data_IF_634601384405
#
_entry.id   IF_634601384405
#
_cell.length_a   1.000
_cell.length_b   1.000
_cell.length_c   1.000
_cell.angle_alpha   90.00
_cell.angle_beta   90.00
_cell.angle_gamma   90.00
#
_symmetry.space_group_name_H-M   'P 1'
#
loop_
_entity.id
_entity.type
_entity.pdbx_description
1 polymer ?
#
# COMPACT_ATOMS: atom_id res chain seq x y z
N UNK A 1 64.12 -35.64 19.91
CA UNK A 1 63.59 -34.49 20.26
C UNK A 1 62.64 -34.01 18.97
N UNK A 2 61.50 -34.47 19.54
CA UNK A 2 60.54 -33.54 18.09
C UNK A 2 58.78 -33.10 19.27
N UNK A 3 58.98 -31.42 18.27
CA UNK A 3 58.32 -31.14 19.18
C UNK A 3 56.81 -31.35 19.27
N UNK A 4 55.76 -31.26 19.82
CA UNK A 4 54.65 -30.51 20.09
C UNK A 4 54.01 -29.91 18.67
N UNK A 5 52.62 -29.91 17.92
CA UNK A 5 51.77 -29.17 18.04
C UNK A 5 50.03 -29.52 17.65
N UNK A 6 49.84 -29.11 18.92
CA UNK A 6 48.63 -29.55 19.22
C UNK A 6 47.35 -28.24 18.28
N UNK A 7 46.69 -29.04 17.47
CA UNK A 7 45.76 -27.68 16.82
C UNK A 7 44.54 -27.26 17.09
N UNK A 8 44.57 -26.41 18.17
CA UNK A 8 43.49 -26.10 18.71
C UNK A 8 42.40 -25.35 17.68
N UNK A 9 41.09 -25.72 17.18
CA UNK A 9 40.17 -25.12 16.30
C UNK A 9 39.21 -24.16 17.10
N UNK A 10 39.75 -22.96 17.33
CA UNK A 10 38.45 -21.74 17.73
C UNK A 10 37.47 -21.45 16.59
N UNK A 11 36.49 -22.17 16.57
CA UNK A 11 35.04 -21.75 15.68
C UNK A 11 34.97 -20.20 16.65
N UNK A 12 35.64 -19.31 16.17
CA UNK A 12 34.74 -17.90 16.24
C UNK A 12 33.49 -18.06 15.67
N UNK A 13 32.38 -18.17 16.24
CA UNK A 13 30.78 -18.03 15.77
C UNK A 13 30.79 -16.45 16.05
N UNK A 14 30.98 -15.74 13.90
CA UNK A 14 30.47 -14.19 14.05
C UNK A 14 29.29 -14.08 13.79
N UNK A 15 28.49 -14.02 15.17
CA UNK A 15 27.24 -13.54 15.60
C UNK A 15 27.07 -12.25 14.72
N UNK A 16 26.38 -12.39 13.12
CA UNK A 16 26.35 -11.26 13.13
C UNK A 16 25.17 -10.81 13.72
N UNK A 17 25.17 -10.21 14.83
CA UNK A 17 24.55 -8.67 15.25
C UNK A 17 23.70 -8.62 13.85
N UNK A 18 22.54 -8.70 12.89
CA UNK A 18 21.50 -7.96 12.41
C UNK A 18 21.37 -6.92 12.85
N UNK A 19 21.70 -5.76 12.97
CA UNK A 19 21.36 -4.19 12.78
C UNK A 19 19.55 -4.74 12.30
N UNK A 20 18.87 -4.89 12.78
CA UNK A 20 17.59 -5.51 12.65
C UNK A 20 17.35 -3.11 12.15
N UNK A 21 17.43 -2.95 11.41
CA UNK A 21 17.25 -1.74 11.21
C UNK A 21 15.61 -1.57 11.64
N UNK A 22 15.68 -0.32 12.31
CA UNK A 22 14.40 0.00 13.06
C UNK A 22 13.12 0.03 12.64
N UNK A 23 12.70 -0.09 11.31
CA UNK A 23 11.83 -0.37 10.25
C UNK A 23 10.29 -0.21 11.11
N UNK A 24 9.64 0.92 11.11
CA UNK A 24 8.29 0.23 11.93
C UNK A 24 7.36 0.11 10.97
N UNK A 25 7.45 -0.24 9.41
CA UNK A 25 6.60 -0.46 8.71
C UNK A 25 6.69 -2.17 7.67
N UNK A 26 5.73 -2.14 7.17
CA UNK A 26 5.65 -3.66 6.44
C UNK A 26 6.00 -3.20 4.95
N UNK A 27 7.04 -4.34 4.58
CA UNK A 27 7.80 -4.52 2.91
C UNK A 27 7.46 -5.37 2.57
N UNK A 28 6.79 -5.71 1.45
CA UNK A 28 6.83 -6.87 0.38
C UNK A 28 8.34 -7.28 0.41
N UNK A 29 8.06 -8.98 0.64
CA UNK A 29 9.07 -9.95 0.05
C UNK A 29 8.58 -11.06 -0.70
N UNK A 30 7.72 -11.13 -1.03
CA UNK A 30 7.17 -11.89 -1.81
C UNK A 30 7.64 -11.73 -3.54
N UNK A 31 8.19 -12.85 -3.97
CA UNK A 31 9.50 -12.91 -5.12
C UNK A 31 8.41 -12.16 -6.73
N UNK A 32 7.11 -12.57 -6.45
CA UNK A 32 5.99 -12.50 -7.59
C UNK A 32 6.22 -10.61 -7.84
N UNK A 33 6.17 -10.18 -7.23
CA UNK A 33 6.62 -8.63 -6.90
C UNK A 33 7.50 -8.26 -6.68
N UNK A 34 8.03 -7.16 -7.06
CA UNK A 34 9.68 -6.29 -7.73
C UNK A 34 9.22 -4.79 -7.69
N UNK A 35 10.39 -4.06 -7.19
CA UNK A 35 10.16 -2.67 -7.02
C UNK A 35 10.00 -2.38 -8.44
N UNK A 36 9.35 -0.93 -8.48
CA UNK A 36 9.26 -0.08 -9.85
C UNK A 36 10.80 0.61 -10.12
N UNK A 37 11.34 -0.38 -11.13
CA UNK A 37 12.86 0.32 -11.60
C UNK A 37 13.14 -0.16 -12.72
N UNK A 38 12.20 0.84 -13.35
CA UNK A 38 12.24 0.91 -14.70
C UNK A 38 13.64 1.39 -15.57
N UNK A 39 14.47 0.78 -16.02
CA UNK A 39 15.62 1.19 -16.99
C UNK A 39 16.31 2.03 -16.01
N UNK A 40 16.68 1.38 -14.49
CA UNK A 40 17.43 1.84 -13.58
C UNK A 40 16.78 3.09 -12.73
N UNK A 41 15.56 3.11 -13.15
CA UNK A 41 15.34 4.59 -12.51
C UNK A 41 13.79 4.11 -11.65
N UNK A 42 13.26 4.92 -10.55
CA UNK A 42 12.22 4.97 -9.93
C UNK A 42 11.20 5.71 -10.45
N UNK A 43 10.90 5.31 -11.74
CA UNK A 43 9.88 6.23 -12.49
C UNK A 43 8.26 4.95 -12.35
N UNK A 44 7.24 5.14 -12.23
CA UNK A 44 6.16 4.53 -12.77
C UNK A 44 5.21 4.94 -13.46
N UNK A 45 5.52 4.66 -14.58
CA UNK A 45 4.87 4.79 -16.03
C UNK A 45 3.03 3.81 -15.56
N UNK A 46 1.74 4.68 -15.87
CA UNK A 46 0.91 4.60 -15.43
C UNK A 46 -0.15 4.93 -16.65
N UNK A 47 -1.27 4.37 -16.89
CA UNK A 47 -2.25 5.21 -17.87
C UNK A 47 -3.48 5.02 -16.50
N UNK A 48 -4.64 6.04 -17.07
CA UNK A 48 -6.41 5.87 -17.00
C UNK A 48 -6.33 4.69 -17.70
N UNK A 49 -7.73 4.09 -17.51
CA UNK A 49 -8.48 3.57 -18.41
C UNK A 49 -9.42 4.50 -19.14
N UNK A 50 -9.66 4.77 -20.23
CA UNK A 50 -9.90 5.63 -20.98
C UNK A 50 -11.94 5.53 -20.64
N UNK A 51 -12.61 6.81 -19.80
CA UNK A 51 -13.47 7.09 -19.70
C UNK A 51 -14.13 6.52 -18.40
N UNK A 52 -13.05 6.03 -17.63
CA UNK A 52 -13.20 5.89 -16.58
C UNK A 52 -13.33 6.60 -14.94
N UNK A 53 -12.61 7.48 -15.11
CA UNK A 53 -12.45 8.83 -14.60
C UNK A 53 -12.89 10.17 -14.75
N UNK A 54 -13.20 10.61 -14.46
CA UNK A 54 -13.93 12.59 -14.25
C UNK A 54 -12.28 13.24 -14.01
N UNK A 55 -12.91 14.35 -14.89
CA UNK A 55 -10.94 15.43 -14.44
C UNK A 55 -10.77 15.57 -12.73
N UNK A 56 -11.93 15.83 -11.98
CA UNK A 56 -11.52 15.59 -10.89
C UNK A 56 -11.28 14.39 -9.63
N UNK A 57 -11.57 13.17 -10.69
CA UNK A 57 -11.59 11.79 -9.75
C UNK A 57 -9.84 11.73 -10.34
N UNK A 58 -9.85 12.42 -11.41
CA UNK A 58 -8.07 11.98 -11.76
C UNK A 58 -7.05 13.07 -11.44
N UNK A 59 -7.71 14.23 -11.16
CA UNK A 59 -6.91 15.38 -9.93
C UNK A 59 -6.35 14.76 -8.91
N UNK A 60 -7.46 14.13 -8.21
CA UNK A 60 -7.04 13.29 -7.03
C UNK A 60 -6.47 12.35 -6.66
N UNK A 61 -6.51 11.62 -7.56
CA UNK A 61 -5.22 10.47 -7.60
C UNK A 61 -3.94 10.96 -8.58
N UNK A 62 -3.81 12.05 -8.69
CA UNK A 62 -2.85 12.70 -9.44
C UNK A 62 -2.21 13.70 -8.15
N UNK A 63 -2.61 13.81 -7.13
CA UNK A 63 -2.64 14.81 -5.98
C UNK A 63 -1.57 13.66 -4.93
N UNK A 64 -2.24 12.36 -4.82
CA UNK A 64 -1.81 11.82 -4.39
C UNK A 64 -0.16 10.82 -4.60
N UNK A 65 0.00 11.05 -6.01
CA UNK A 65 0.80 10.81 -6.51
C UNK A 65 2.23 11.70 -6.55
N UNK A 66 1.77 12.97 -6.46
CA UNK A 66 2.41 14.44 -6.21
C UNK A 66 2.80 14.39 -4.94
N UNK A 67 1.88 14.18 -3.75
CA UNK A 67 1.81 14.18 -2.34
C UNK A 67 3.52 13.32 -1.92
N UNK A 68 2.98 11.98 -2.06
CA UNK A 68 4.22 10.56 -2.13
C UNK A 68 5.42 11.00 -3.14
N UNK A 69 5.57 11.37 -3.96
CA UNK A 69 6.70 12.68 -5.00
C UNK A 69 7.19 13.63 -3.93
N UNK A 70 6.33 14.64 -3.39
CA UNK A 70 7.10 15.26 -2.29
C UNK A 70 7.97 14.78 -1.16
N UNK A 71 7.04 13.95 -0.66
CA UNK A 71 7.36 13.55 0.74
C UNK A 71 8.61 12.67 0.47
N UNK A 72 8.62 12.23 -0.81
CA UNK A 72 9.94 11.36 -0.50
C UNK A 72 11.11 12.11 -1.90
N UNK A 73 11.17 13.65 -1.72
CA UNK A 73 11.90 14.38 -2.10
C UNK A 73 12.03 14.29 -3.62
N UNK A 74 11.32 14.08 -4.38
CA UNK A 74 11.72 13.66 -5.82
C UNK A 74 12.03 12.30 -6.36
N UNK A 75 12.86 11.62 -5.31
CA UNK A 75 13.28 10.25 -5.37
C UNK A 75 12.34 9.19 -6.49
N UNK A 76 10.82 8.99 -6.16
CA UNK A 76 9.94 8.06 -6.72
C UNK A 76 9.16 9.03 -7.28
N UNK A 77 9.19 8.86 -9.21
CA UNK A 77 7.70 9.63 -9.44
C UNK A 77 7.12 9.09 -11.04
N UNK A 78 5.72 9.13 -11.66
CA UNK A 78 4.97 9.16 -12.33
C UNK A 78 5.11 9.53 -13.59
N UNK A 79 5.00 8.26 -14.60
CA UNK A 79 4.31 9.22 -15.74
C UNK A 79 3.58 8.47 -16.36
N UNK A 80 2.49 9.37 -16.74
CA UNK A 80 1.37 10.16 -17.21
C UNK A 80 1.68 9.28 -18.58
N UNK A 81 0.70 8.17 -19.46
CA UNK A 81 0.95 7.41 -20.94
C UNK A 81 -0.90 8.16 -21.30
N UNK A 82 -1.29 8.46 -22.55
CA UNK A 82 -2.09 8.46 -22.91
C UNK A 82 -3.10 7.48 -23.20
N UNK A 83 -1.81 6.11 -23.30
CA UNK A 83 -2.20 4.94 -24.35
C UNK A 83 -1.52 3.94 -23.40
N UNK A 84 -1.59 2.67 -23.45
CA UNK A 84 -0.76 1.78 -22.98
C UNK A 84 0.91 1.72 -24.05
N UNK A 85 2.06 2.10 -23.14
CA UNK A 85 3.11 2.19 -23.88
C UNK A 85 3.63 0.75 -24.42
N UNK A 86 4.61 1.20 -25.39
CA UNK A 86 5.16 -0.15 -26.40
C UNK A 86 6.88 -0.02 -25.63
N UNK A 87 7.35 -0.95 -26.63
CA UNK A 87 8.61 -1.64 -26.06
C UNK A 87 9.05 -2.24 -25.12
N UNK A 88 7.99 -2.69 -24.44
CA UNK A 88 8.22 -3.39 -23.49
C UNK A 88 8.20 -2.99 -22.48
N UNK A 89 7.85 -2.09 -21.86
CA UNK A 89 7.14 -0.81 -20.73
C UNK A 89 6.45 -1.67 -19.89
N UNK A 90 6.81 -1.91 -18.33
CA UNK A 90 5.81 -2.02 -17.45
C UNK A 90 5.04 -1.23 -17.17
N UNK A 91 3.78 -0.93 -16.64
CA UNK A 91 2.64 0.42 -16.17
C UNK A 91 1.87 -0.65 -15.98
N UNK A 92 1.18 0.35 -15.26
CA UNK A 92 -0.51 0.48 -14.15
C UNK A 92 -1.17 0.94 -15.19
N UNK A 93 -2.44 0.05 -14.81
CA UNK A 93 -3.30 0.45 -15.65
C UNK A 93 -4.52 0.86 -14.57
N UNK A 94 -4.53 2.17 -14.27
CA UNK A 94 -5.92 2.64 -13.28
C UNK A 94 -6.89 2.35 -13.56
N UNK A 95 -7.93 1.63 -13.03
CA UNK A 95 -9.20 1.71 -13.61
C UNK A 95 -10.17 1.46 -12.32
N UNK A 96 -11.65 1.89 -12.64
CA UNK A 96 -12.63 1.59 -11.87
C UNK A 96 -12.48 0.08 -11.28
N UNK A 97 -12.93 -0.80 -12.18
CA UNK A 97 -13.10 -1.81 -12.23
C UNK A 97 -12.10 -2.95 -11.76
N UNK A 98 -11.02 -2.97 -11.70
CA UNK A 98 -9.54 -2.77 -11.81
C UNK A 98 -9.53 -4.47 -13.27
N UNK A 99 -10.25 -4.30 -14.47
CA UNK A 99 -10.16 -4.75 -15.53
C UNK A 99 -10.73 -6.16 -15.21
N UNK A 100 -11.55 -6.73 -14.11
CA UNK A 100 -12.16 -8.05 -14.53
C UNK A 100 -13.33 -7.60 -12.67
N UNK A 101 -13.83 -6.68 -12.67
CA UNK A 101 -14.80 -5.88 -12.12
C UNK A 101 -14.67 -6.16 -10.10
N UNK A 102 -13.85 -5.61 -10.20
CA UNK A 102 -13.70 -5.43 -8.43
C UNK A 102 -14.74 -4.65 -7.70
N UNK A 103 -15.23 -5.87 -6.63
CA UNK A 103 -16.34 -4.46 -5.58
C UNK A 103 -15.74 -3.66 -4.73
N UNK A 104 -14.32 -3.61 -4.85
CA UNK A 104 -13.57 -2.53 -3.88
C UNK A 104 -12.05 -2.60 -4.46
N UNK A 105 -11.31 -1.22 -3.75
CA UNK A 105 -10.17 -0.91 -4.27
C UNK A 105 -9.17 -2.44 -4.40
N UNK A 106 -8.31 -2.25 -5.07
CA UNK A 106 -7.18 -3.41 -4.92
C UNK A 106 -5.85 -2.47 -5.68
N UNK A 107 -4.62 -3.42 -5.53
CA UNK A 107 -3.56 -3.11 -6.22
C UNK A 107 -2.59 -4.33 -5.77
N UNK A 108 -1.41 -5.00 -6.88
CA UNK A 108 -0.93 -5.33 -5.99
C UNK A 108 0.54 -4.82 -5.47
N UNK A 109 0.86 -5.64 -4.49
CA UNK A 109 2.42 -4.75 -3.54
C UNK A 109 3.55 -4.75 -4.29
N UNK A 110 3.72 -4.03 -5.25
CA UNK A 110 4.73 -3.90 -5.79
C UNK A 110 4.28 -3.92 -7.74
N UNK A 111 5.44 -3.94 -8.50
CA UNK A 111 5.64 -4.53 -9.60
C UNK A 111 5.82 -5.90 -10.07
N UNK A 112 4.37 -6.46 -11.30
CA UNK A 112 4.48 -7.94 -11.25
C UNK A 112 5.50 -8.04 -12.37
N UNK A 113 6.52 -9.43 -11.39
CA UNK A 113 7.91 -9.38 -11.86
C UNK A 113 7.77 -9.74 -13.00
N UNK A 114 6.86 -10.89 -13.48
CA UNK A 114 6.39 -11.30 -14.72
C UNK A 114 5.85 -10.24 -16.40
N UNK A 115 5.65 -9.32 -15.58
CA UNK A 115 4.74 -8.45 -16.61
C UNK A 115 5.16 -8.28 -17.65
N UNK A 116 6.40 -7.86 -18.05
CA UNK A 116 6.79 -8.44 -19.61
C UNK A 116 6.03 -7.35 -20.50
N UNK A 117 5.60 -6.34 -19.99
CA UNK A 117 5.20 -4.96 -20.98
C UNK A 117 3.80 -5.11 -20.81
N UNK A 118 2.98 -5.96 -20.29
CA UNK A 118 1.54 -6.29 -20.05
C UNK A 118 1.11 -5.34 -19.10
N UNK A 119 0.32 -4.34 -19.30
CA UNK A 119 -0.03 -3.69 -18.20
C UNK A 119 -0.51 -4.21 -16.64
N UNK A 120 -0.81 -3.92 -15.63
CA UNK A 120 -0.92 -4.87 -14.32
C UNK A 120 -2.43 -3.45 -13.87
N UNK A 121 -3.25 -3.84 -13.54
CA UNK A 121 -4.51 -3.48 -13.08
C UNK A 121 -4.20 -3.22 -11.71
N UNK A 122 -4.59 -1.70 -11.29
CA UNK A 122 -5.14 -1.39 -9.86
C UNK A 122 -6.43 -0.93 -9.76
N UNK A 123 -7.30 -1.08 -9.17
CA UNK A 123 -8.59 -0.62 -8.92
C UNK A 123 -8.82 0.61 -7.96
N UNK A 124 -8.99 1.61 -8.26
CA UNK A 124 -9.16 2.98 -7.35
C UNK A 124 -10.84 3.14 -7.84
N UNK A 125 -12.02 2.81 -7.19
CA UNK A 125 -13.54 3.11 -6.94
C UNK A 125 -13.75 4.42 -6.13
N UNK A 126 -15.01 4.68 -6.62
CA UNK A 126 -15.47 6.09 -5.48
C UNK A 126 -16.48 4.97 -4.59
N UNK A 127 -17.08 5.88 -3.57
CA UNK A 127 -18.68 5.03 -3.43
C UNK A 127 -18.66 4.32 -2.01
N UNK A 128 -19.57 3.46 -1.88
CA UNK A 128 -19.07 2.08 -0.91
C UNK A 128 -18.21 1.30 -1.34
N UNK A 129 -17.60 1.21 -0.14
CA UNK A 129 -16.13 0.14 -0.01
C UNK A 129 -15.04 0.86 -0.82
N UNK A 130 -15.47 2.39 -1.41
CA UNK A 130 -14.40 3.18 -2.74
C UNK A 130 -13.14 3.35 -1.65
N UNK A 131 -12.16 3.73 -2.55
CA UNK A 131 -10.72 4.41 -1.76
C UNK A 131 -10.41 5.83 -2.43
N UNK A 132 -11.68 6.41 -3.52
CA UNK A 132 -11.34 7.75 -3.61
C UNK A 132 -11.94 8.58 -3.59
N UNK A 133 -12.29 8.81 -2.31
CA UNK A 133 -13.07 9.81 -1.55
C UNK A 133 -12.31 10.95 -0.49
N UNK A 134 -10.63 10.42 -1.39
CA UNK A 134 -9.89 11.61 -0.33
C UNK A 134 -8.39 11.39 -0.77
N UNK A 135 -7.38 12.03 -0.96
CA UNK A 135 -5.56 12.13 -1.22
C UNK A 135 -5.15 10.65 -0.73
N UNK A 136 -5.66 10.92 1.09
CA UNK A 136 -4.99 9.80 2.04
C UNK A 136 -5.64 8.59 1.70
N UNK A 137 -6.41 7.84 1.23
CA UNK A 137 -6.99 6.79 0.82
C UNK A 137 -5.86 6.11 -0.51
N UNK A 138 -6.16 6.90 -1.51
CA UNK A 138 -5.66 6.80 -3.10
C UNK A 138 -3.83 6.66 -2.58
N UNK A 139 -3.39 7.61 -1.73
CA UNK A 139 -2.50 7.14 -1.40
C UNK A 139 -2.13 5.65 -0.88
N UNK A 140 -3.02 5.33 0.61
CA UNK A 140 -2.63 4.26 0.83
C UNK A 140 -2.66 3.03 -0.44
N UNK A 141 -3.44 3.12 -1.08
CA UNK A 141 -2.88 2.10 -2.56
C UNK A 141 -1.87 2.26 -2.86
N UNK A 142 -1.08 3.58 -3.49
CA UNK A 142 -0.50 3.84 -4.09
C UNK A 142 1.49 3.20 -3.07
N UNK A 143 1.52 3.37 -2.26
CA UNK A 143 1.62 2.99 -1.30
C UNK A 143 2.02 1.25 -1.53
N UNK A 144 1.31 0.83 -1.21
CA UNK A 144 1.26 -1.06 -1.54
C UNK A 144 1.97 -1.27 -2.96
N UNK A 145 1.13 -0.03 -4.02
CA UNK A 145 1.78 -0.40 -5.48
C UNK A 145 3.14 -0.18 -5.29
N UNK A 146 3.38 0.16 -4.44
CA UNK A 146 5.38 1.05 -4.31
C UNK A 146 6.37 -0.36 -3.86
N UNK A 147 5.04 -1.18 -3.00
CA UNK A 147 5.75 -2.62 -2.22
C UNK A 147 5.26 -2.36 -1.00
N UNK A 148 5.27 -1.17 -0.48
CA UNK A 148 4.93 -0.99 0.98
C UNK A 148 3.29 -1.69 1.51
N UNK A 149 3.22 -2.83 2.13
CA UNK A 149 2.24 -3.66 2.50
C UNK A 149 1.47 -2.93 3.49
N UNK A 150 0.24 -2.99 3.75
CA UNK A 150 -0.63 -2.29 4.86
C UNK A 150 -0.73 -2.40 6.18
N UNK A 151 0.00 -1.52 7.46
CA UNK A 151 0.27 -1.52 8.41
C UNK A 151 -0.95 -2.40 9.56
N UNK A 152 -1.94 -2.40 8.81
CA UNK A 152 -2.95 -3.30 9.61
C UNK A 152 -3.31 -4.12 9.36
N UNK A 153 -2.06 -5.00 8.47
CA UNK A 153 -2.46 -6.69 8.46
C UNK A 153 -0.64 -7.02 8.82
N UNK A 154 -0.22 -6.00 9.34
CA UNK A 154 1.15 -6.75 10.01
C UNK A 154 0.90 -8.23 10.72
N UNK A 155 2.00 -8.82 10.87
CA UNK A 155 1.78 -10.12 11.83
C UNK A 155 1.68 -9.83 13.17
N UNK A 156 2.31 -8.94 13.58
CA UNK A 156 2.02 -8.49 14.98
C UNK A 156 1.19 -7.51 15.20
N UNK A 157 0.20 -7.20 14.27
CA UNK A 157 -0.73 -6.19 14.80
C UNK A 157 -1.48 -6.03 16.30
N UNK A 158 -1.91 -7.83 16.54
CA UNK A 158 -2.77 -7.88 17.43
C UNK A 158 -2.48 -7.37 18.54
N UNK A 159 -0.72 -6.56 18.94
CA UNK A 159 -0.33 -6.35 19.97
C UNK A 159 -1.11 -4.88 20.06
N UNK A 160 -0.72 -4.16 19.09
CA UNK A 160 -1.42 -2.90 18.75
C UNK A 160 -2.96 -1.88 18.23
N UNK A 161 -3.55 -3.11 18.12
CA UNK A 161 -5.04 -2.59 16.99
C UNK A 161 -5.64 -3.44 17.87
N UNK A 162 -6.92 -3.05 17.84
CA UNK A 162 -8.01 -4.11 17.85
C UNK A 162 -8.79 -3.75 16.54
N UNK A 163 -9.34 -5.41 16.01
CA UNK A 163 -10.15 -5.77 14.08
C UNK A 163 -10.77 -6.43 14.77
N UNK A 164 -12.44 -5.77 14.76
CA UNK A 164 -13.78 -6.15 14.63
C UNK A 164 -14.08 -6.82 13.57
N UNK A 165 -14.17 -7.35 13.18
CA UNK A 165 -14.29 -8.46 11.52
C UNK A 165 -15.45 -8.47 12.00
N UNK A 166 -16.42 -8.80 13.08
CA UNK A 166 -17.95 -8.87 13.33
C UNK A 166 -19.11 -7.78 12.51
N UNK A 167 -18.31 -6.73 12.70
CA UNK A 167 -19.19 -5.42 11.97
C UNK A 167 -18.57 -4.79 10.69
N UNK A 168 -17.64 -5.66 10.18
CA UNK A 168 -17.14 -5.28 8.69
C UNK A 168 -18.37 -5.65 7.86
N UNK A 169 -18.31 -5.36 6.59
CA UNK A 169 -18.81 -5.57 5.44
C UNK A 169 -18.44 -6.49 4.94
N UNK A 170 -19.27 -7.61 4.29
CA UNK A 170 -19.01 -9.05 3.63
C UNK A 170 -18.27 -9.15 2.85
N UNK A 171 -18.09 -7.54 1.85
CA UNK A 171 -16.32 -7.32 0.55
C UNK A 171 -15.60 -7.58 1.09
N UNK A 172 -15.53 -6.79 2.49
CA UNK A 172 -14.08 -6.90 3.43
C UNK A 172 -13.63 -7.88 3.59
N UNK A 173 -14.43 -8.95 4.77
CA UNK A 173 -14.25 -10.16 5.00
C UNK A 173 -13.82 -11.43 3.31
N UNK A 174 -14.76 -11.17 2.64
CA UNK A 174 -14.35 -12.03 1.23
C UNK A 174 -13.27 -11.82 0.75
N UNK A 175 -13.18 -10.64 0.93
CA UNK A 175 -11.42 -9.82 0.08
C UNK A 175 -10.45 -10.09 1.11
N UNK A 176 -10.35 -10.27 2.34
CA UNK A 176 -9.38 -10.90 3.53
C UNK A 176 -8.96 -9.47 3.91
N UNK A 177 -9.38 -8.53 3.55
CA UNK A 177 -8.62 -6.99 3.69
C UNK A 177 -8.16 -6.29 4.86
N UNK A 178 -8.49 -7.69 6.28
CA UNK A 178 -8.12 -7.75 7.27
C UNK A 178 -7.00 -8.76 8.09
N UNK A 179 -6.93 -9.52 7.06
CA UNK A 179 -6.10 -11.09 7.14
C UNK A 179 -4.49 -10.45 7.58
N UNK A 180 -4.27 -11.05 8.52
CA UNK A 180 -2.71 -10.99 8.88
C UNK A 180 -1.89 -11.50 7.76
N UNK A 181 -1.04 -10.94 7.16
CA UNK A 181 0.12 -11.32 6.44
C UNK A 181 0.70 -12.51 6.84
N UNK A 182 1.04 -13.41 6.04
CA UNK A 182 2.32 -14.51 5.86
C UNK A 182 3.54 -13.69 6.34
N UNK A 183 3.82 -14.02 7.85
CA UNK A 183 5.59 -13.70 7.87
C UNK A 183 6.62 -13.46 7.02
N UNK A 184 6.54 -15.19 6.29
CA UNK A 184 7.22 -15.27 5.02
C UNK A 184 7.29 -14.20 4.20
N UNK A 185 6.66 -13.68 3.94
CA UNK A 185 5.98 -12.92 2.69
C UNK A 185 6.24 -11.09 2.81
N UNK A 186 6.84 -10.81 4.29
CA UNK A 186 6.47 -9.66 4.49
C UNK A 186 7.64 -9.45 5.35
N UNK A 187 8.62 -8.33 5.56
CA UNK A 187 9.48 -8.01 6.30
C UNK A 187 9.00 -6.76 6.90
N UNK A 188 8.89 -7.07 8.66
CA UNK A 188 8.50 -6.00 8.88
C UNK A 188 9.26 -6.46 10.98
N UNK A 189 9.03 -5.57 11.53
CA UNK A 189 9.89 -5.18 12.97
C UNK A 189 8.81 -5.52 14.05
N UNK A 190 8.79 -6.85 14.76
CA UNK A 190 7.49 -7.56 15.60
C UNK A 190 7.57 -6.71 16.87
N UNK A 191 8.75 -5.58 17.34
CA UNK A 191 8.55 -4.49 18.31
C UNK A 191 7.87 -3.79 18.01
N UNK A 192 7.43 -2.61 16.83
CA UNK A 192 7.07 -1.47 16.79
C UNK A 192 5.69 -1.78 15.75
N UNK A 193 4.68 -0.73 15.62
CA UNK A 193 3.62 -0.29 15.07
C UNK A 193 3.88 1.33 14.54
N UNK A 194 3.75 1.80 13.03
CA UNK A 194 2.70 2.50 12.82
C UNK A 194 1.82 3.58 12.87
N UNK A 195 1.12 4.04 13.94
CA UNK A 195 -0.44 4.51 14.34
C UNK A 195 -0.28 5.28 13.02
N UNK A 196 0.70 6.12 12.46
CA UNK A 196 0.27 7.01 11.72
C UNK A 196 0.51 6.88 10.09
N UNK A 197 0.53 5.49 10.18
CA UNK A 197 1.09 4.87 8.63
C UNK A 197 -0.14 5.22 7.60
N UNK A 198 0.15 5.93 6.59
CA UNK A 198 -0.26 5.82 5.40
C UNK A 198 -0.99 4.33 4.84
N UNK A 199 -0.21 3.88 5.07
CA UNK A 199 -1.04 3.14 5.17
C UNK A 199 -2.00 1.78 5.43
N UNK A 200 -2.34 2.44 6.84
CA UNK A 200 -3.40 1.64 7.78
C UNK A 200 -4.51 1.94 6.84
N UNK A 201 -5.39 1.03 7.36
CA UNK A 201 -6.56 1.40 7.07
C UNK A 201 -8.05 2.07 7.69
N UNK A 202 -8.11 3.05 7.19
CA UNK A 202 -9.64 4.46 7.79
C UNK A 202 -10.21 3.54 8.55
N UNK A 203 -10.66 3.97 10.10
CA UNK A 203 -11.67 3.19 11.28
C UNK A 203 -12.27 2.78 11.00
N UNK A 204 -13.21 3.52 10.09
CA UNK A 204 -14.62 2.92 9.63
C UNK A 204 -14.91 2.30 8.36
N UNK A 205 -13.82 2.46 7.37
CA UNK A 205 -13.70 1.82 6.54
C UNK A 205 -13.99 0.19 6.75
N UNK A 206 -14.99 -0.20 5.34
CA UNK A 206 -15.96 -1.30 5.16
C UNK A 206 -16.63 -1.30 6.55
N UNK A 207 -17.15 -0.63 7.62
CA UNK A 207 -18.26 -0.93 8.35
C UNK A 207 -19.92 -1.15 8.76
N UNK A 208 -20.38 -2.03 8.59
CA UNK A 208 -21.96 -2.26 8.99
C UNK A 208 -22.66 -0.94 9.63
N UNK A 209 -21.92 -0.72 10.79
CA UNK A 209 -22.97 0.16 11.95
C UNK A 209 -22.17 1.70 11.31
N UNK A 210 -21.05 1.82 11.28
CA UNK A 210 -20.56 3.20 11.22
C UNK A 210 -19.57 3.35 12.49
N UNK A 211 -19.00 1.82 13.55
CA UNK A 211 -18.23 1.95 14.11
C UNK A 211 -16.81 1.52 13.71
N UNK A 212 -15.93 2.05 14.27
CA UNK A 212 -14.77 1.30 13.84
C UNK A 212 -14.52 -0.10 14.22
N UNK A 213 -13.84 -0.60 12.71
CA UNK A 213 -13.32 -2.03 12.58
C UNK A 213 -11.96 -1.93 12.70
N UNK A 214 -11.24 -0.64 12.86
CA UNK A 214 -9.86 -0.94 13.42
C UNK A 214 -9.94 0.17 14.20
N UNK A 215 -9.12 -0.26 15.68
CA UNK A 215 -8.78 0.98 16.34
C UNK A 215 -7.70 0.58 17.20
N UNK A 216 -6.94 1.66 17.77
CA UNK A 216 -5.55 1.87 18.54
C UNK A 216 -5.66 1.07 19.89
N UNK A 217 -4.74 0.38 20.09
CA UNK A 217 -4.96 -0.15 21.72
C UNK A 217 -4.74 0.90 22.77
N UNK A 218 -3.40 1.50 22.69
CA UNK A 218 -2.12 2.43 22.98
C UNK A 218 -2.62 3.54 22.77
N UNK A 219 -2.75 3.97 21.31
CA UNK A 219 -2.05 5.17 20.44
C UNK A 219 -3.70 5.35 19.76
N UNK A 220 -4.41 6.93 19.32
CA UNK A 220 -5.19 6.72 18.37
C UNK A 220 -4.38 6.77 16.77
N UNK A 221 -5.46 6.08 16.67
CA UNK A 221 -4.71 6.21 15.10
C UNK A 221 -4.95 7.68 14.64
N UNK A 222 -3.81 8.40 13.64
CA UNK A 222 -4.00 9.67 13.55
C UNK A 222 -3.14 9.54 11.79
N UNK A 223 -3.87 9.63 10.45
CA UNK A 223 -3.08 9.77 9.16
C UNK A 223 -3.80 10.94 8.78
N UNK A 224 -2.94 11.91 8.45
CA UNK A 224 -3.58 13.40 7.37
C UNK A 224 -3.17 13.20 6.24
N UNK A 225 -2.97 12.06 5.81
CA UNK A 225 -2.72 11.75 3.93
C UNK A 225 -1.12 12.32 3.94
N UNK A 226 -0.56 12.18 4.74
CA UNK A 226 1.31 12.29 4.49
C UNK A 226 1.66 11.13 4.84
N UNK A 227 2.95 10.71 4.37
CA UNK A 227 4.07 9.54 4.42
C UNK A 227 4.45 10.13 5.99
N UNK A 228 4.16 9.22 6.87
CA UNK A 228 4.61 8.81 8.23
C UNK A 228 6.24 9.03 7.95
N UNK A 229 6.99 9.39 9.09
CA UNK A 229 8.39 9.40 9.24
C UNK A 229 8.88 7.83 8.62
N UNK A 230 8.13 6.83 9.45
CA UNK A 230 8.65 5.44 9.12
C UNK A 230 8.17 5.00 7.72
N UNK A 231 7.08 5.59 7.22
CA UNK A 231 6.49 5.07 5.95
C UNK A 231 7.57 5.89 4.84
N UNK A 232 8.26 7.09 4.97
CA UNK A 232 9.14 7.43 4.32
C UNK A 232 10.66 6.69 4.31
N UNK A 233 11.13 6.29 5.72
CA UNK A 233 12.23 5.86 5.63
C UNK A 233 11.89 4.55 5.21
N UNK A 234 11.20 3.52 4.83
CA UNK A 234 10.69 1.98 4.36
C UNK A 234 10.88 2.26 2.56
N UNK A 235 10.37 3.28 1.98
CA UNK A 235 10.12 3.63 1.02
C UNK A 235 11.33 4.05 0.63
N UNK A 236 12.60 4.72 1.21
CA UNK A 236 13.96 5.27 1.13
C UNK A 236 14.34 4.45 1.13
N UNK A 237 14.60 3.06 2.13
CA UNK A 237 14.88 1.72 2.28
C UNK A 237 15.12 1.04 0.69
N UNK A 238 13.75 0.85 0.72
CA UNK A 238 13.29 -0.13 -0.64
C UNK A 238 13.99 0.53 -1.71
N UNK A 239 13.66 1.65 -2.61
CA UNK A 239 14.47 2.26 -3.84
C UNK A 239 15.62 2.82 -3.38
N UNK A 240 16.10 2.78 -2.31
CA UNK A 240 18.10 4.03 -1.90
C UNK A 240 17.97 4.99 -2.17
N UNK A 241 16.86 5.18 -2.11
CA UNK A 241 16.77 6.99 -2.18
C UNK A 241 17.91 7.34 -1.20
N UNK A 242 18.22 8.62 -1.76
CA UNK A 242 19.04 9.99 -0.44
C UNK A 242 17.88 10.89 0.09
N UNK A 243 16.78 10.27 0.49
CA UNK A 243 15.99 11.07 1.19
C UNK A 243 16.04 11.80 3.00
N UNK A 244 15.61 13.26 3.08
CA UNK A 244 15.74 13.17 4.76
C UNK A 244 14.13 13.09 5.20
N UNK A 245 13.70 12.18 5.13
CA UNK A 245 12.43 11.94 5.78
C UNK A 245 12.28 13.20 6.84
N UNK A 246 10.86 13.71 7.17
CA UNK A 246 10.38 14.36 8.12
C UNK A 246 9.56 13.88 8.53
N UNK A 247 9.04 14.36 10.20
CA UNK A 247 7.91 13.60 11.00
C UNK A 247 7.54 14.72 10.95
N UNK A 248 6.33 14.86 10.01
CA UNK A 248 5.11 15.50 9.81
C UNK A 248 4.24 15.78 11.43
N UNK A 249 4.67 14.20 12.17
CA UNK A 249 3.13 14.00 13.42
C UNK A 249 3.86 14.72 14.66
N UNK A 250 5.57 15.27 14.72
CA UNK A 250 5.62 15.63 16.28
C UNK A 250 5.36 16.83 16.53
N UNK A 251 4.03 17.26 16.10
CA UNK A 251 4.01 18.48 17.34
C UNK A 251 3.45 19.32 16.53
N UNK A 252 3.87 20.11 15.33
CA UNK A 252 3.78 21.01 14.97
C UNK A 252 1.86 21.02 14.24
N UNK A 253 1.69 22.23 13.71
CA UNK A 253 -0.08 22.01 12.81
C UNK A 253 0.26 21.32 12.13
N UNK A 254 -0.45 19.98 11.98
CA UNK A 254 -0.78 19.03 10.52
C UNK A 254 -1.19 19.84 9.56
N UNK A 255 -0.11 19.79 8.50
CA UNK A 255 -0.63 20.36 6.83
C UNK A 255 -2.35 20.10 6.97
N UNK A 256 -3.02 21.27 6.69
CA UNK A 256 -4.35 21.21 6.34
C UNK A 256 -4.46 20.29 5.01
N UNK A 257 -5.36 19.30 5.28
CA UNK A 257 -5.11 18.17 4.07
C UNK A 257 -6.64 19.02 3.13
N UNK A 258 -5.54 18.62 1.96
CA UNK A 258 -6.83 19.00 0.53
C UNK A 258 -8.25 18.42 0.78
N UNK A 259 -8.75 19.57 0.08
CA UNK A 259 -10.77 19.28 -0.42
C UNK A 259 -10.38 17.66 -0.42
N UNK A 260 -12.04 16.76 0.26
CA UNK A 260 -12.30 16.10 0.34
C UNK A 260 -13.63 16.23 -1.13
N UNK A 261 -13.71 15.22 -2.10
CA UNK A 261 -14.75 15.44 -2.87
C UNK A 261 -16.04 15.84 -2.29
N UNK A 262 -16.76 17.00 -2.04
CA UNK A 262 -18.43 17.15 -1.66
C UNK A 262 -19.19 16.55 -2.87
N UNK A 263 -19.59 15.07 -2.07
CA UNK A 263 -20.76 14.47 -3.06
C UNK A 263 -21.38 15.94 -2.82
N UNK A 264 -22.15 16.40 -4.00
CA UNK A 264 -23.38 16.93 -4.33
C UNK A 264 -24.48 15.95 -5.19
N UNK A 265 -25.11 15.03 -3.92
CA UNK A 265 -26.23 14.25 -4.23
C UNK A 265 -27.22 14.95 -5.00
N UNK A 266 -27.37 14.75 -6.61
CA UNK A 266 -28.21 14.92 -7.12
C UNK A 266 -28.51 14.24 -8.70
N UNK A 267 -29.66 13.06 -9.02
CA UNK A 267 -29.45 12.16 -10.27
C UNK A 267 -30.03 10.88 -10.15
N UNK A 268 -31.41 10.86 -9.81
CA UNK A 268 -31.99 9.39 -9.66
C UNK A 268 -31.41 9.07 -11.26
N UNK A 269 -30.61 7.86 -11.38
CA UNK A 269 -30.93 7.37 -12.22
C UNK A 269 -31.00 6.05 -12.49
N UNK A 270 -31.99 5.29 -12.84
CA UNK A 270 -32.57 3.58 -13.10
C UNK A 270 -31.68 3.05 -13.79
N UNK A 271 -31.01 1.78 -13.54
CA UNK A 271 -29.66 1.44 -14.46
C UNK A 271 -29.71 -0.36 -13.94
N UNK A 272 -30.07 -1.22 -15.59
CA UNK A 272 -30.41 -2.30 -14.94
C UNK A 272 -29.79 -3.17 -14.27
N UNK A 273 -29.75 -4.49 -13.41
CA UNK A 273 -28.68 -5.41 -12.70
C UNK A 273 -28.66 -6.38 -14.24
N UNK A 274 -27.99 -6.55 -14.51
CA UNK A 274 -27.45 -8.16 -15.20
C UNK A 274 -26.47 -9.18 -13.96
N UNK A 275 -27.39 -9.77 -13.52
CA UNK A 275 -26.76 -10.82 -12.54
C UNK A 275 -25.49 -11.74 -13.38
N UNK A 276 -24.41 -10.97 -13.39
CA UNK A 276 -22.99 -12.01 -13.41
C UNK A 276 -22.82 -12.93 -12.04
N UNK A 277 -23.06 -13.69 -12.00
CA UNK A 277 -22.21 -14.96 -11.10
C UNK A 277 -20.71 -14.55 -10.14
N UNK A 278 -20.73 -14.47 -9.18
CA UNK A 278 -19.43 -14.27 -9.15
C UNK A 278 -17.88 -14.72 -8.93
N UNK A 279 -17.62 -14.44 -9.81
CA UNK A 279 -16.02 -15.43 -9.79
C UNK A 279 -14.96 -15.50 -9.07
N UNK A 280 -14.89 -15.88 -8.00
CA UNK A 280 -13.62 -16.44 -7.17
C UNK A 280 -12.46 -16.35 -7.33
N UNK A 281 -11.84 -14.90 -6.69
CA UNK A 281 -10.67 -14.79 -7.01
C UNK A 281 -9.63 -15.59 -6.45
N UNK A 282 -9.00 -15.96 -7.33
CA UNK A 282 -7.82 -16.88 -6.73
C UNK A 282 -6.49 -16.37 -5.93
N UNK A 283 -6.95 -14.84 -5.55
CA UNK A 283 -5.64 -14.52 -4.91
C UNK A 283 -5.92 -14.56 -3.39
N UNK A 284 -5.54 -15.56 -2.66
CA UNK A 284 -5.46 -15.62 -1.01
C UNK A 284 -4.59 -14.31 -1.22
N UNK A 285 -4.79 -13.15 -0.33
CA UNK A 285 -4.02 -12.19 0.01
C UNK A 285 -3.29 -12.64 1.37
N UNK A 286 -4.00 -14.01 2.16
CA UNK A 286 -3.40 -14.22 3.18
C UNK A 286 -2.71 -16.00 3.50
N UNK A 287 -2.89 -16.32 2.32
CA UNK A 287 -2.49 -17.89 2.80
C UNK A 287 -1.95 -18.34 1.32
N UNK A 288 -0.80 -18.27 0.67
CA UNK A 288 0.34 -18.98 0.89
C UNK A 288 1.24 -18.40 1.54
#
# INVERSE_FOLDING_TARGET
>A
MEAQQSLVLALTAIFFNFFQPTWGCVLNTDPTYVRWKQFGTNVIPFVFYSGDYTAAEQSLILQAMAQIKSDMGGCITWTQYTSPPTGGVNYVMISKAGGVGSQSCFTFPGMINLQQGKGQYMAIQGGVNGCLSNVRQVMRLLMSLLGQRFEHNKPNRDAYVNVNTGIATSVSTNYGVYNIYNPTLVLSNPADFDYNSVTLMDQVTFSNTGTPVVTGKTKAINNVGRLSLKDCQCLSFLYSCSVACQDVYSGGPLPTQFTRLSSTSTGTSTSASTTTTPFKFPFDLGRR
#
